data_IF_381369949194
#
_entry.id   IF_381369949194
#
_cell.length_a   1.000
_cell.length_b   1.000
_cell.length_c   1.000
_cell.angle_alpha   90.00
_cell.angle_beta   90.00
_cell.angle_gamma   90.00
#
_symmetry.space_group_name_H-M   'P 1'
#
loop_
_entity.id
_entity.type
_entity.pdbx_description
1 polymer ?
#
# COMPACT_ATOMS: atom_id res chain seq x y z
N UNK A 1 -4.11 -23.88 7.52
CA UNK A 1 -3.34 -23.88 5.91
C UNK A 1 -2.92 -22.83 6.52
N UNK A 2 -1.16 -22.18 6.01
CA UNK A 2 -0.63 -21.23 6.35
C UNK A 2 -0.99 -19.86 5.40
N UNK A 3 -1.31 -19.12 6.15
CA UNK A 3 -1.33 -17.55 5.82
C UNK A 3 -1.10 -16.58 6.82
N UNK A 4 -0.60 -15.69 5.90
CA UNK A 4 -0.69 -14.36 6.39
C UNK A 4 -1.17 -12.98 6.28
N UNK A 5 -1.64 -12.70 7.52
CA UNK A 5 -2.87 -11.09 7.37
C UNK A 5 -1.97 -10.18 7.23
N UNK A 6 -2.21 -9.11 6.15
CA UNK A 6 -1.72 -8.04 6.09
C UNK A 6 -2.85 -7.18 6.31
N UNK A 7 -2.52 -5.66 7.03
CA UNK A 7 -3.28 -4.41 7.29
C UNK A 7 -3.12 -3.37 6.63
N UNK A 8 -3.36 -2.77 5.70
CA UNK A 8 -2.79 -2.03 4.26
C UNK A 8 -3.32 -0.39 4.41
N UNK A 9 -2.79 0.65 4.94
CA UNK A 9 -3.61 1.69 4.57
C UNK A 9 -2.49 2.88 4.33
N UNK A 10 -2.87 4.09 3.50
CA UNK A 10 -2.11 5.38 3.42
C UNK A 10 -2.49 6.64 4.11
N UNK A 11 -1.89 7.80 3.56
CA UNK A 11 -2.76 8.53 4.60
C UNK A 11 -2.87 9.06 5.30
N UNK A 12 -1.76 8.61 6.42
CA UNK A 12 -2.63 8.97 7.87
C UNK A 12 -2.55 10.03 8.68
N UNK A 13 -1.60 10.74 9.18
CA UNK A 13 -1.25 11.22 10.28
C UNK A 13 -1.12 12.62 10.01
N UNK A 14 -1.82 13.56 10.96
CA UNK A 14 -1.34 14.91 10.91
C UNK A 14 -1.98 15.39 11.90
N UNK A 15 -1.95 17.20 11.93
CA UNK A 15 -2.88 17.31 12.56
C UNK A 15 -4.11 17.49 12.51
N UNK A 16 -5.19 17.32 13.61
CA UNK A 16 -6.57 16.48 13.84
C UNK A 16 -7.60 17.25 12.51
N UNK A 17 -7.68 18.11 12.49
CA UNK A 17 -8.53 18.81 12.09
C UNK A 17 -8.42 18.76 10.33
N UNK A 18 -7.48 18.28 10.08
CA UNK A 18 -6.78 17.94 9.10
C UNK A 18 -6.84 16.20 8.69
N UNK A 19 -6.61 15.60 9.62
CA UNK A 19 -6.35 14.48 9.89
C UNK A 19 -7.56 13.37 10.97
N UNK A 20 -8.71 13.98 10.69
CA UNK A 20 -9.50 13.47 12.01
C UNK A 20 -9.66 11.67 11.98
N UNK A 21 -9.25 11.47 10.68
CA UNK A 21 -9.30 9.26 10.83
C UNK A 21 -8.10 8.98 11.73
N UNK A 22 -7.16 9.56 11.72
CA UNK A 22 -5.80 8.50 11.96
C UNK A 22 -5.98 8.03 13.54
N UNK A 23 -6.41 8.68 14.16
CA UNK A 23 -6.03 8.10 15.56
C UNK A 23 -7.48 6.79 15.88
N UNK A 24 -8.59 6.96 14.95
CA UNK A 24 -10.04 5.58 14.38
C UNK A 24 -9.34 4.83 13.59
N UNK A 25 -8.56 4.73 12.67
CA UNK A 25 -7.55 3.58 12.22
C UNK A 25 -7.00 3.47 12.71
N UNK A 26 -6.08 3.75 13.49
CA UNK A 26 -5.21 3.07 14.35
C UNK A 26 -5.87 2.14 15.70
N UNK A 27 -6.83 2.77 16.01
CA UNK A 27 -7.42 1.61 17.21
C UNK A 27 -8.05 0.11 16.45
N UNK A 28 -8.64 0.68 14.94
CA UNK A 28 -9.08 -0.24 14.25
C UNK A 28 -8.12 -1.43 14.05
N UNK A 29 -6.96 -1.27 14.20
CA UNK A 29 -5.74 -1.93 13.22
C UNK A 29 -5.30 -3.01 14.59
N UNK A 30 -5.32 -1.68 15.92
CA UNK A 30 -5.17 -2.77 17.02
C UNK A 30 -6.09 -3.65 17.38
N UNK A 31 -7.22 -3.37 16.66
CA UNK A 31 -8.49 -4.78 17.43
C UNK A 31 -8.54 -5.64 16.36
N UNK A 32 -8.14 -5.40 15.17
CA UNK A 32 -7.63 -6.26 14.01
C UNK A 32 -6.67 -7.35 14.46
N UNK A 33 -5.50 -6.57 15.01
CA UNK A 33 -4.03 -7.67 15.90
C UNK A 33 -3.93 -8.43 16.73
N UNK A 34 -5.76 -7.65 17.81
CA UNK A 34 -5.76 -9.05 18.53
C UNK A 34 -6.51 -10.10 18.29
N UNK A 35 -6.62 -10.36 17.20
CA UNK A 35 -7.36 -11.50 16.26
C UNK A 35 -6.33 -12.29 15.59
N UNK A 36 -5.29 -11.35 15.05
CA UNK A 36 -4.64 -11.81 14.22
C UNK A 36 -2.99 -11.22 14.63
N UNK A 37 -2.38 -11.81 15.70
CA UNK A 37 -1.13 -11.82 16.35
C UNK A 37 -0.29 -11.40 15.65
N UNK A 38 -0.05 -11.99 14.69
CA UNK A 38 1.10 -12.42 13.39
C UNK A 38 1.56 -10.76 12.13
N UNK A 39 -0.20 -10.41 12.18
CA UNK A 39 -0.48 -9.90 11.05
C UNK A 39 0.50 -8.18 11.03
N UNK A 40 0.84 -8.38 9.88
CA UNK A 40 1.87 -7.19 9.38
C UNK A 40 1.22 -5.97 9.27
N UNK A 41 1.60 -4.50 9.44
CA UNK A 41 0.84 -3.45 8.85
C UNK A 41 1.88 -2.99 7.52
N UNK A 42 1.17 -2.71 6.21
CA UNK A 42 1.67 -1.80 5.48
C UNK A 42 1.02 -0.34 5.27
N UNK A 43 2.47 0.29 5.36
CA UNK A 43 2.15 2.12 5.27
C UNK A 43 2.25 2.54 4.06
N UNK A 44 1.06 2.79 3.14
CA UNK A 44 1.34 3.13 1.70
C UNK A 44 1.62 4.61 1.18
N UNK A 45 2.34 4.78 2.36
CA UNK A 45 3.03 6.83 2.14
C UNK A 45 2.15 7.79 2.28
N UNK A 46 2.74 8.92 2.42
CA UNK A 46 2.18 10.06 3.36
C UNK A 46 1.74 10.11 4.85
N UNK A 47 2.78 9.06 5.28
CA UNK A 47 2.53 8.78 6.81
C UNK A 47 2.60 9.91 8.11
N UNK A 48 3.10 10.88 7.86
CA UNK A 48 3.07 12.31 8.67
C UNK A 48 2.90 13.49 7.63
N UNK A 49 1.52 14.18 7.74
CA UNK A 49 1.42 15.41 7.40
C UNK A 49 1.98 16.83 8.44
N UNK A 50 1.62 17.75 7.47
CA UNK A 50 1.64 18.19 6.08
C UNK A 50 2.74 17.70 5.23
N UNK A 51 4.37 17.93 5.97
CA UNK A 51 5.77 17.72 5.16
C UNK A 51 6.19 16.67 5.53
N UNK A 52 6.32 15.84 5.89
CA UNK A 52 7.01 14.78 6.73
C UNK A 52 7.71 15.30 7.88
N UNK A 53 7.66 16.30 8.09
CA UNK A 53 9.44 16.41 9.34
C UNK A 53 8.92 16.01 10.29
N UNK A 54 10.00 16.15 11.17
CA UNK A 54 10.54 14.99 12.36
C UNK A 54 9.38 15.42 13.71
N UNK A 55 8.82 17.03 13.33
CA UNK A 55 7.86 17.11 14.48
C UNK A 55 6.73 16.62 13.97
N UNK A 56 6.31 16.88 13.01
CA UNK A 56 5.02 15.91 12.69
C UNK A 56 4.83 14.32 12.99
N UNK A 57 6.00 13.32 12.58
CA UNK A 57 6.44 12.23 13.18
C UNK A 57 6.29 12.03 14.91
N UNK A 58 6.62 13.09 15.48
CA UNK A 58 6.90 13.16 16.79
C UNK A 58 5.62 13.32 17.77
N UNK A 59 4.80 14.42 17.18
CA UNK A 59 3.53 14.86 17.50
C UNK A 59 2.62 14.40 16.99
N UNK A 60 2.12 13.78 15.51
CA UNK A 60 1.23 13.27 15.60
C UNK A 60 1.02 11.50 14.39
N UNK A 61 2.27 11.28 14.50
CA UNK A 61 2.37 9.66 13.87
C UNK A 61 2.86 8.59 15.19
N UNK A 62 3.92 9.05 16.45
CA UNK A 62 3.80 8.53 17.37
C UNK A 62 2.57 8.41 18.36
N UNK A 63 2.01 9.43 18.43
CA UNK A 63 0.79 8.75 19.69
C UNK A 63 -0.05 8.27 18.49
N UNK A 64 -0.27 8.10 17.81
CA UNK A 64 -1.18 7.03 16.62
C UNK A 64 -0.74 5.87 16.42
N UNK A 65 -0.19 5.93 15.14
CA UNK A 65 0.61 4.51 14.16
C UNK A 65 1.57 4.20 15.01
N UNK A 66 2.62 5.31 15.31
CA UNK A 66 3.68 5.02 16.06
C UNK A 66 3.71 4.35 17.62
N UNK A 67 2.55 3.81 18.15
CA UNK A 67 2.49 3.51 19.34
C UNK A 67 4.07 1.86 19.03
N UNK A 68 4.17 1.38 19.90
CA UNK A 68 5.32 -0.22 20.07
C UNK A 68 4.60 -1.02 19.31
N UNK A 69 3.19 -1.44 19.12
CA UNK A 69 2.30 -2.55 18.89
C UNK A 69 2.00 -2.46 17.51
N UNK A 70 2.07 -1.32 16.93
CA UNK A 70 2.14 -1.50 15.57
C UNK A 70 3.33 -1.01 14.87
N UNK A 71 4.24 -0.29 15.23
CA UNK A 71 5.31 0.40 14.48
C UNK A 71 6.12 -0.79 14.34
N UNK A 72 6.24 -2.06 15.59
CA UNK A 72 7.00 -3.09 15.50
C UNK A 72 6.70 -4.08 14.15
N UNK A 73 5.68 -4.02 13.78
CA UNK A 73 4.74 -4.24 12.46
C UNK A 73 4.43 -3.99 11.17
N UNK A 74 4.88 -2.74 11.51
CA UNK A 74 4.94 -1.55 10.20
C UNK A 74 6.12 -2.24 9.02
N UNK A 75 5.87 -2.08 7.92
CA UNK A 75 6.95 -1.97 6.63
C UNK A 75 6.08 -1.03 5.94
N UNK A 76 6.96 0.28 5.18
CA UNK A 76 6.19 1.29 4.60
C UNK A 76 7.01 1.48 3.30
N UNK A 77 6.10 2.00 2.19
CA UNK A 77 6.91 3.06 1.28
C UNK A 77 6.55 4.37 1.74
N UNK A 78 7.64 5.59 0.85
CA UNK A 78 7.25 6.91 1.34
C UNK A 78 6.28 7.08 0.32
N UNK A 79 5.96 8.56 0.86
CA UNK A 79 4.54 9.51 0.14
C UNK A 79 5.22 10.82 -0.67
N UNK A 80 4.28 11.78 -1.64
CA UNK A 80 5.12 12.25 -1.72
C UNK A 80 5.04 13.76 -0.33
N UNK A 81 4.23 13.47 0.27
CA UNK A 81 4.36 14.39 1.38
C UNK A 81 5.67 14.30 2.51
N UNK A 82 5.74 12.99 2.30
CA UNK A 82 7.20 12.49 3.04
C UNK A 82 8.64 13.11 2.57
N UNK A 83 8.72 13.05 1.21
CA UNK A 83 9.32 14.14 0.77
C UNK A 83 9.15 15.26 0.10
N UNK A 84 8.88 16.29 1.17
CA UNK A 84 8.31 17.82 1.37
C UNK A 84 9.58 17.88 1.63
N UNK A 85 9.99 17.19 3.07
CA UNK A 85 11.44 17.38 3.38
C UNK A 85 12.80 16.54 2.71
N UNK A 86 13.73 17.41 2.47
CA UNK A 86 14.94 17.39 1.56
C UNK A 86 15.14 15.63 1.81
N UNK A 87 15.23 14.66 1.02
CA UNK A 87 15.06 13.51 0.73
C UNK A 87 14.42 12.55 1.51
N UNK A 88 13.60 12.36 1.76
CA UNK A 88 12.66 12.40 2.89
C UNK A 88 13.40 11.88 4.32
N UNK A 89 14.40 12.71 4.61
CA UNK A 89 15.15 12.40 5.78
C UNK A 89 13.99 12.24 7.02
N UNK A 90 13.51 12.62 7.60
CA UNK A 90 12.64 12.25 8.73
C UNK A 90 11.95 10.66 8.50
N UNK A 91 11.45 10.65 7.72
CA UNK A 91 10.67 9.43 7.33
C UNK A 91 11.87 7.98 7.67
N UNK A 92 12.92 8.25 6.88
CA UNK A 92 13.90 7.35 6.86
C UNK A 92 14.53 7.14 8.14
N UNK A 93 14.86 8.08 8.98
CA UNK A 93 15.29 8.18 10.83
C UNK A 93 13.94 7.11 11.34
N UNK A 94 12.60 8.04 11.44
CA UNK A 94 11.43 7.30 12.01
C UNK A 94 11.34 5.43 11.69
N UNK A 95 11.31 5.43 10.56
CA UNK A 95 11.05 3.80 10.13
C UNK A 95 12.66 3.05 10.61
N UNK A 96 13.28 3.23 10.29
CA UNK A 96 14.74 3.13 10.03
C UNK A 96 15.35 1.84 8.68
N UNK A 97 16.37 1.58 8.41
CA UNK A 97 16.71 0.73 6.90
C UNK A 97 16.33 -0.31 6.57
N UNK A 98 15.29 -1.16 8.18
CA UNK A 98 15.21 -2.66 7.95
C UNK A 98 13.87 -2.35 7.47
N UNK A 99 12.88 -1.24 7.71
CA UNK A 99 11.48 -1.23 7.23
C UNK A 99 10.84 -0.04 6.20
N UNK A 100 12.10 0.56 6.14
CA UNK A 100 12.02 2.05 5.08
C UNK A 100 13.07 2.14 4.15
N UNK A 101 14.09 1.35 4.02
CA UNK A 101 15.01 1.52 3.24
C UNK A 101 15.93 2.51 3.64
N UNK A 102 16.80 3.02 2.68
CA UNK A 102 17.86 4.19 2.89
C UNK A 102 17.23 5.47 2.01
N UNK A 103 17.77 6.37 2.27
CA UNK A 103 17.28 7.64 1.26
C UNK A 103 18.08 7.81 -0.08
N UNK A 104 19.24 6.42 -0.14
CA UNK A 104 20.06 6.11 -1.68
C UNK A 104 19.33 4.78 -1.90
N UNK A 105 18.52 4.23 -1.50
CA UNK A 105 17.88 2.58 -1.41
C UNK A 105 16.22 3.28 -0.97
N UNK A 106 15.88 3.24 -1.45
CA UNK A 106 14.33 3.64 -0.74
C UNK A 106 13.16 2.45 -1.46
N UNK A 107 14.00 1.54 -1.65
CA UNK A 107 12.73 0.35 -2.30
C UNK A 107 13.48 -0.83 -1.62
N UNK A 108 12.70 -1.91 -1.79
CA UNK A 108 13.35 -3.25 -0.85
C UNK A 108 11.70 -4.16 -1.40
N UNK A 109 12.49 -5.72 -0.85
CA UNK A 109 12.10 -6.90 -0.80
C UNK A 109 11.84 -7.46 0.25
N UNK A 110 10.67 -8.65 0.68
CA UNK A 110 10.73 -9.60 1.72
C UNK A 110 10.01 -10.86 1.52
N UNK A 111 10.24 -11.69 2.36
CA UNK A 111 9.46 -13.34 1.76
C UNK A 111 8.35 -12.71 2.93
N UNK A 112 7.08 -12.85 2.46
CA UNK A 112 5.96 -12.91 3.11
C UNK A 112 5.79 -15.08 3.42
N UNK A 113 6.81 -15.06 4.26
CA UNK A 113 7.36 -16.79 4.44
C UNK A 113 5.85 -17.78 4.71
N UNK A 114 4.98 -17.31 5.45
CA UNK A 114 4.29 -18.09 6.09
C UNK A 114 2.89 -18.47 4.66
N UNK A 115 2.75 -17.13 3.75
CA UNK A 115 1.90 -17.81 2.91
C UNK A 115 2.60 -17.63 1.51
N UNK A 116 3.95 -17.81 1.52
CA UNK A 116 4.46 -18.20 -0.05
C UNK A 116 4.65 -17.24 -0.80
N UNK A 117 4.54 -15.73 -0.31
CA UNK A 117 4.21 -14.76 -1.02
C UNK A 117 5.51 -14.39 -1.09
N UNK A 118 6.03 -13.03 -2.04
CA UNK A 118 6.73 -11.86 -2.27
C UNK A 118 6.29 -10.65 -2.17
N UNK A 119 6.53 -9.29 -1.10
CA UNK A 119 6.36 -8.53 -0.93
C UNK A 119 7.26 -7.83 -1.48
N UNK A 120 7.08 -6.61 -2.36
CA UNK A 120 8.05 -5.63 -2.72
C UNK A 120 7.25 -3.84 -2.10
N UNK A 121 8.35 -3.43 -1.66
CA UNK A 121 8.05 -1.97 -1.31
C UNK A 121 8.84 -1.22 -2.64
N UNK A 122 8.39 -0.25 -3.29
CA UNK A 122 8.49 0.41 -4.22
C UNK A 122 8.40 1.92 -4.00
N UNK A 123 9.34 2.94 -4.85
CA UNK A 123 9.02 4.36 -4.56
C UNK A 123 8.61 5.10 -5.58
N UNK A 124 7.56 5.49 -5.51
CA UNK A 124 6.55 6.47 -6.24
C UNK A 124 7.52 7.98 -6.75
N UNK A 125 8.16 8.72 -5.49
CA UNK A 125 8.77 9.69 -5.68
C UNK A 125 9.71 9.92 -6.37
N UNK A 126 10.71 8.82 -6.48
CA UNK A 126 11.90 9.15 -7.20
C UNK A 126 11.89 8.52 -8.88
N UNK A 127 12.78 8.35 -9.52
CA UNK A 127 12.95 8.36 -11.13
C UNK A 127 12.47 6.56 -11.24
N UNK A 128 11.99 6.48 -12.19
CA UNK A 128 11.17 5.20 -12.36
C UNK A 128 10.94 4.75 -13.70
N UNK A 129 12.19 5.53 -14.41
CA UNK A 129 12.14 5.09 -15.96
C UNK A 129 12.41 3.98 -16.09
N UNK A 130 12.75 3.40 -17.41
CA UNK A 130 13.72 2.02 -18.05
C UNK A 130 15.11 1.68 -17.34
N UNK A 131 15.79 2.97 -17.35
CA UNK A 131 16.96 2.75 -16.77
C UNK A 131 17.77 3.52 -15.09
N UNK A 132 16.01 3.71 -14.64
CA UNK A 132 16.45 3.89 -13.33
C UNK A 132 16.74 2.89 -12.40
N UNK A 133 18.29 2.88 -10.87
CA UNK A 133 18.31 2.16 -10.46
C UNK A 133 17.19 0.99 -9.88
N UNK A 134 16.13 1.77 -9.34
CA UNK A 134 15.20 0.79 -8.80
C UNK A 134 14.40 0.31 -9.87
N UNK A 135 14.49 0.57 -11.27
CA UNK A 135 13.53 -0.36 -12.45
C UNK A 135 14.55 -1.58 -12.37
N UNK A 136 16.24 -1.02 -12.52
CA UNK A 136 16.89 -2.31 -12.57
C UNK A 136 17.21 -3.39 -11.59
N UNK A 137 16.86 -2.74 -10.51
CA UNK A 137 16.89 -3.58 -9.17
C UNK A 137 15.47 -4.41 -9.30
N UNK A 138 14.30 -3.80 -9.11
CA UNK A 138 12.75 -4.34 -9.64
C UNK A 138 13.22 -5.92 -10.54
N UNK A 139 13.40 -5.38 -12.24
CA UNK A 139 14.25 -6.68 -12.85
C UNK A 139 14.73 -7.97 -12.46
N UNK A 140 15.82 -7.26 -11.56
CA UNK A 140 17.20 -8.35 -10.93
C UNK A 140 15.92 -9.45 -10.00
N UNK A 141 15.26 -8.35 -8.98
CA UNK A 141 14.73 -8.98 -7.77
C UNK A 141 13.06 -10.49 -8.30
N UNK A 142 12.52 -9.64 -9.04
CA UNK A 142 11.60 -10.40 -10.36
C UNK A 142 12.34 -11.68 -10.80
N UNK A 143 13.41 -11.49 -11.31
CA UNK A 143 13.99 -12.77 -12.27
C UNK A 143 14.04 -13.96 -11.31
N UNK A 144 14.34 -14.01 -9.83
CA UNK A 144 14.72 -14.80 -9.13
C UNK A 144 13.08 -15.67 -8.66
N UNK A 145 11.67 -14.97 -9.03
CA UNK A 145 10.67 -14.97 -8.52
C UNK A 145 9.58 -15.80 -9.28
N UNK A 146 10.17 -16.28 -10.46
CA UNK A 146 9.10 -16.55 -11.64
C UNK A 146 7.55 -17.53 -10.99
N UNK A 147 7.69 -18.34 -9.50
CA UNK A 147 6.66 -19.17 -9.35
C UNK A 147 6.27 -18.69 -7.83
N UNK A 148 6.64 -17.50 -6.69
CA UNK A 148 5.98 -17.09 -6.03
C UNK A 148 5.06 -15.91 -6.77
N UNK A 149 3.61 -15.71 -5.51
CA UNK A 149 2.71 -14.84 -5.76
C UNK A 149 3.69 -13.29 -5.40
N UNK A 150 2.91 -12.35 -5.78
CA UNK A 150 3.87 -11.02 -5.86
C UNK A 150 2.80 -9.79 -5.49
N UNK A 151 3.21 -9.27 -4.37
CA UNK A 151 2.15 -8.10 -3.65
C UNK A 151 3.30 -7.13 -3.73
N UNK A 152 2.63 -5.78 -4.35
CA UNK A 152 3.76 -4.56 -4.55
C UNK A 152 3.35 -3.41 -4.05
N UNK A 153 3.45 -2.53 -3.16
CA UNK A 153 2.92 -1.33 -2.59
C UNK A 153 3.83 -0.11 -2.78
N UNK A 154 3.11 0.86 -3.09
CA UNK A 154 4.02 2.01 -3.56
C UNK A 154 2.89 2.96 -3.60
N UNK A 155 2.94 4.25 -2.85
CA UNK A 155 2.12 5.86 -2.86
C UNK A 155 1.20 6.05 -3.82
N UNK A 156 1.90 6.45 -5.42
CA UNK A 156 1.03 6.71 -5.62
C UNK A 156 0.52 5.77 -7.12
N UNK A 157 -1.17 6.10 -7.16
CA UNK A 157 -1.90 5.09 -7.70
C UNK A 157 -1.55 5.29 -9.17
N UNK A 158 -1.83 4.38 -10.29
CA UNK A 158 -1.91 4.16 -11.51
C UNK A 158 -3.44 4.86 -12.32
N UNK A 159 -4.25 4.47 -11.45
CA UNK A 159 -5.58 4.68 -12.02
C UNK A 159 -6.53 4.92 -10.17
N UNK A 160 -7.56 5.89 -10.47
CA UNK A 160 -8.26 6.30 -9.46
C UNK A 160 -9.33 6.89 -9.97
N UNK A 161 -10.38 6.99 -8.80
CA UNK A 161 -11.51 7.92 -9.37
C UNK A 161 -11.84 9.04 -8.34
N UNK A 162 -10.54 9.25 -7.52
CA UNK A 162 -10.74 10.52 -6.76
C UNK A 162 -10.25 11.62 -7.40
N UNK A 163 -9.51 13.04 -6.53
CA UNK A 163 -9.01 13.95 -6.80
C UNK A 163 -7.51 13.73 -6.77
N UNK A 164 -6.94 13.22 -6.46
CA UNK A 164 -5.79 12.54 -6.56
C UNK A 164 -5.23 11.02 -7.14
N UNK A 165 -5.67 11.32 -8.45
CA UNK A 165 -5.75 10.13 -9.59
C UNK A 165 -4.70 9.96 -10.50
N UNK A 166 -4.78 8.86 -11.12
CA UNK A 166 -3.97 9.12 -12.47
C UNK A 166 -2.48 9.22 -12.08
N UNK A 167 -1.69 8.64 -11.55
CA UNK A 167 -0.33 9.17 -12.19
C UNK A 167 0.67 8.43 -12.90
N UNK A 168 1.04 8.46 -14.16
CA UNK A 168 1.38 8.07 -15.83
C UNK A 168 3.29 7.04 -14.50
N UNK A 169 3.39 7.98 -13.94
CA UNK A 169 5.01 7.19 -13.26
C UNK A 169 5.14 5.96 -13.05
N UNK A 170 4.01 5.11 -12.55
CA UNK A 170 4.46 3.78 -12.05
C UNK A 170 4.01 3.09 -13.22
N UNK A 171 3.85 3.48 -14.59
CA UNK A 171 3.88 2.59 -15.56
C UNK A 171 4.89 1.84 -15.97
N UNK A 172 6.07 1.77 -15.20
CA UNK A 172 7.51 0.60 -15.47
C UNK A 172 6.91 -0.29 -14.59
N UNK A 173 7.18 0.16 -13.76
CA UNK A 173 6.54 -1.25 -12.62
C UNK A 173 5.39 -1.82 -12.88
N UNK A 174 4.23 -1.40 -13.05
CA UNK A 174 3.36 -2.19 -13.44
C UNK A 174 3.50 -3.10 -14.68
N UNK A 175 4.54 -2.49 -15.87
CA UNK A 175 4.85 -3.15 -16.80
C UNK A 175 5.82 -4.69 -16.21
N UNK A 176 7.12 -4.21 -15.57
CA UNK A 176 7.91 -5.30 -14.75
C UNK A 176 6.66 -6.47 -13.78
N UNK A 177 5.51 -5.67 -13.32
CA UNK A 177 5.21 -6.98 -12.30
C UNK A 177 4.02 -8.03 -13.43
N UNK A 178 3.73 -7.27 -14.43
CA UNK A 178 2.47 -7.84 -14.88
C UNK A 178 3.31 -9.23 -16.18
N UNK A 179 4.60 -8.58 -16.23
CA UNK A 179 5.51 -9.55 -16.76
C UNK A 179 6.06 -10.94 -16.03
N UNK A 180 5.97 -10.31 -14.57
CA UNK A 180 6.01 -11.60 -13.73
C UNK A 180 4.79 -12.32 -13.15
N UNK A 181 3.46 -11.67 -13.67
CA UNK A 181 2.74 -12.43 -13.51
C UNK A 181 2.17 -11.63 -11.63
N UNK A 182 2.85 -10.66 -11.55
CA UNK A 182 2.20 -9.93 -9.82
C UNK A 182 0.64 -10.12 -9.75
N UNK A 183 0.06 -10.37 -8.85
CA UNK A 183 -1.06 -10.73 -8.34
C UNK A 183 -1.81 -9.25 -7.87
N UNK A 184 -0.59 -8.19 -6.75
CA UNK A 184 -1.56 -7.53 -5.81
C UNK A 184 -0.84 -6.10 -6.49
N UNK A 185 -1.97 -4.92 -5.98
CA UNK A 185 -0.90 -4.05 -5.95
C UNK A 185 -1.54 -2.71 -5.37
N UNK A 186 -0.62 -2.19 -3.90
CA UNK A 186 -1.72 -1.56 -3.16
C UNK A 186 -0.79 -0.30 -2.80
N UNK A 187 -1.77 1.22 -3.12
CA UNK A 187 -1.36 2.48 -2.98
C UNK A 187 -2.25 2.96 -2.37
N UNK A 188 -1.67 4.24 -1.59
CA UNK A 188 -2.26 5.57 -1.32
C UNK A 188 -2.65 6.84 -1.91
N UNK A 189 -2.27 8.16 -1.54
CA UNK A 189 -2.16 8.87 -2.14
C UNK A 189 -3.79 9.54 -2.80
N UNK A 190 -4.52 9.07 -3.18
CA UNK A 190 -6.01 9.43 -3.43
C UNK A 190 -6.86 8.84 -2.38
N UNK A 191 -6.65 9.96 -1.24
CA UNK A 191 -7.97 10.04 -0.24
C UNK A 191 -9.21 9.46 -0.40
N UNK A 192 -9.14 7.92 -0.77
CA UNK A 192 -10.57 7.40 -0.55
C UNK A 192 -10.26 5.81 -0.33
N UNK A 193 -11.05 4.80 -0.68
CA UNK A 193 -11.39 3.68 -1.44
C UNK A 193 -11.55 3.06 -2.76
N UNK A 194 -11.00 2.04 -3.31
CA UNK A 194 -11.07 2.09 -4.83
C UNK A 194 -10.66 0.47 -4.69
N UNK A 195 -11.70 -0.17 -5.63
CA UNK A 195 -10.78 -1.60 -5.83
C UNK A 195 -11.02 -2.01 -7.32
N UNK A 196 -10.02 -2.34 -7.93
CA UNK A 196 -9.78 -2.49 -9.39
C UNK A 196 -10.05 -4.25 -9.85
N UNK A 197 -11.13 -4.31 -11.29
CA UNK A 197 -10.86 -5.95 -11.75
C UNK A 197 -9.25 -5.98 -12.00
N UNK A 198 -8.66 -7.60 -12.28
CA UNK A 198 -7.77 -7.85 -12.25
C UNK A 198 -7.51 -7.20 -14.14
N UNK A 199 -6.43 -6.47 -14.16
CA UNK A 199 -6.34 -5.74 -15.00
C UNK A 199 -4.69 -5.48 -16.16
N UNK A 200 -4.42 -5.33 -17.11
CA UNK A 200 -3.34 -5.18 -17.92
C UNK A 200 -2.28 -3.83 -17.29
N UNK A 201 -1.16 -3.66 -17.13
CA UNK A 201 -0.93 -2.12 -17.42
C UNK A 201 -1.37 -1.09 -18.30
N UNK A 202 -2.07 -1.38 -19.19
CA UNK A 202 -2.89 -0.88 -20.76
C UNK A 202 -4.38 -0.28 -19.76
N UNK A 203 -4.54 -0.94 -19.08
CA UNK A 203 -6.23 -1.17 -18.39
C UNK A 203 -7.07 -1.48 -19.13
N UNK A 204 -6.60 -2.95 -19.99
CA UNK A 204 -7.56 -3.85 -20.45
C UNK A 204 -7.71 -4.66 -19.17
N UNK A 205 -8.92 -5.34 -18.96
CA UNK A 205 -9.51 -6.63 -17.78
C UNK A 205 -8.65 -7.70 -18.73
N UNK A 206 -7.93 -8.45 -17.77
CA UNK A 206 -7.29 -9.59 -17.59
C UNK A 206 -7.52 -10.18 -16.16
N UNK A 207 -7.91 -11.57 -16.16
CA UNK A 207 -7.80 -12.01 -14.98
C UNK A 207 -6.78 -12.99 -14.84
N UNK A 208 -5.72 -12.87 -15.74
CA UNK A 208 -4.56 -13.12 -15.24
C UNK A 208 -3.70 -11.94 -14.95
N UNK A 209 -4.27 -10.95 -14.84
CA UNK A 209 -3.72 -9.89 -14.28
C UNK A 209 -3.38 -9.45 -13.13
N UNK A 210 -2.93 -8.40 -12.39
CA UNK A 210 -2.77 -7.60 -11.72
C UNK A 210 -4.37 -6.65 -10.63
N UNK A 211 -4.58 -7.09 -9.78
CA UNK A 211 -5.96 -6.44 -8.89
C UNK A 211 -5.08 -5.19 -8.72
N UNK A 212 -5.44 -3.87 -8.16
CA UNK A 212 -4.93 -3.04 -7.83
C UNK A 212 -6.42 -2.30 -6.66
N UNK A 213 -5.51 -1.94 -5.64
CA UNK A 213 -6.43 -1.21 -4.51
C UNK A 213 -5.97 -0.19 -4.37
N UNK A 214 -6.87 0.73 -3.78
CA UNK A 214 -6.87 2.28 -3.15
C UNK A 214 -7.02 2.41 -2.13
N UNK A 215 -5.83 2.76 -0.85
CA UNK A 215 -6.31 2.86 0.34
C UNK A 215 -5.78 3.94 0.80
N UNK A 216 -6.00 4.86 0.48
CA UNK A 216 -6.17 6.52 1.32
C UNK A 216 -7.00 6.53 2.25
N UNK A 217 -7.21 5.69 3.22
CA UNK A 217 -8.38 6.60 3.90
C UNK A 217 -7.62 6.15 5.22
N UNK A 218 -6.43 6.68 5.97
CA UNK A 218 -5.45 6.09 6.90
C UNK A 218 -5.87 7.26 8.08
N UNK A 219 -6.08 8.58 7.54
CA UNK A 219 -6.96 9.71 8.54
C UNK A 219 -6.83 11.06 8.21
N UNK A 220 -6.40 10.69 6.97
CA UNK A 220 -6.32 12.53 5.99
C UNK A 220 -7.68 12.64 5.80
N UNK A 221 -8.19 13.96 5.37
CA UNK A 221 -9.50 14.33 4.69
C UNK A 221 -9.82 13.70 3.70
N UNK A 222 -10.80 12.88 3.80
CA UNK A 222 -11.42 12.10 2.77
C UNK A 222 -12.02 12.83 1.28
N UNK A 223 -11.49 12.61 0.05
CA UNK A 223 -12.22 13.16 -1.18
C UNK A 223 -13.00 13.34 -2.08
N UNK A 224 -13.62 13.09 -2.60
CA UNK A 224 -14.71 13.04 -3.12
C UNK A 224 -14.40 12.20 -4.73
N UNK A 225 -15.66 11.49 -5.24
CA UNK A 225 -15.09 10.74 -6.80
C UNK A 225 -15.26 12.19 -7.70
N UNK A 226 -14.53 12.33 -8.62
CA UNK A 226 -14.32 13.02 -9.64
C UNK A 226 -14.41 12.68 -11.54
N UNK A 227 -14.14 11.53 -11.34
CA UNK A 227 -14.89 10.59 -12.71
C UNK A 227 -15.01 9.12 -12.40
N UNK A 228 -15.58 8.20 -13.39
CA UNK A 228 -15.70 7.11 -13.27
C UNK A 228 -14.44 6.47 -14.17
N UNK A 229 -13.46 5.75 -13.19
CA UNK A 229 -12.64 4.87 -14.27
C UNK A 229 -12.72 3.27 -14.16
N UNK A 230 -12.47 3.15 -15.71
CA UNK A 230 -12.72 1.61 -16.34
C UNK A 230 -12.36 0.89 -15.02
N UNK A 231 -12.66 -0.51 -15.44
CA UNK A 231 -12.43 -1.33 -14.01
C UNK A 231 -12.57 -1.15 -12.51
N UNK A 232 -12.92 0.13 -12.51
CA UNK A 232 -13.39 -0.19 -10.82
C UNK A 232 -14.35 -0.66 -10.66
N UNK A 233 -14.58 -1.66 -9.76
CA UNK A 233 -15.54 -2.60 -9.28
C UNK A 233 -16.30 -1.69 -7.85
N UNK A 234 -15.17 -2.02 -7.38
CA UNK A 234 -15.58 -0.95 -5.78
C UNK A 234 -15.06 0.29 -5.10
N UNK A 235 -15.84 1.17 -4.68
CA UNK A 235 -15.27 2.55 -4.64
C UNK A 235 -16.60 3.40 -3.44
N UNK A 236 -15.40 3.39 -2.10
CA UNK A 236 -15.84 4.49 -0.70
C UNK A 236 -14.98 5.64 -0.97
N UNK A 237 -15.63 6.92 -0.70
CA UNK A 237 -15.16 8.19 -0.89
C UNK A 237 -15.69 8.72 0.71
N UNK A 238 -16.40 8.15 1.66
CA UNK A 238 -16.90 9.06 3.28
C UNK A 238 -16.42 7.61 3.97
N UNK A 239 -15.61 7.22 4.06
CA UNK A 239 -15.27 6.03 5.08
C UNK A 239 -13.93 6.32 5.47
N UNK A 240 -13.37 6.16 6.27
CA UNK A 240 -12.59 5.92 7.40
C UNK A 240 -12.13 4.60 7.41
N UNK A 241 -10.89 3.67 7.22
CA UNK A 241 -11.20 2.53 7.16
C UNK A 241 -9.37 1.62 7.34
N UNK A 242 -9.45 0.24 7.03
CA UNK A 242 -8.06 -0.36 6.04
C UNK A 242 -8.38 -1.37 5.74
N UNK A 243 -7.34 -1.73 4.23
CA UNK A 243 -7.87 -2.93 3.88
C UNK A 243 -7.16 -4.39 4.52
N UNK A 244 -7.83 -5.08 5.24
CA UNK A 244 -7.49 -6.55 5.75
C UNK A 244 -7.02 -7.15 4.65
N UNK A 245 -5.97 -7.99 4.41
CA UNK A 245 -5.59 -9.47 3.15
C UNK A 245 -5.73 -10.22 4.09
N UNK A 246 -5.64 -11.07 3.52
CA UNK A 246 -5.37 -13.18 4.47
C UNK A 246 -4.77 -13.26 2.85
N UNK A 247 -3.39 -13.71 2.89
CA UNK A 247 -3.00 -14.26 2.16
C UNK A 247 -2.92 -15.62 2.27
N UNK A 248 -2.93 -16.57 1.37
CA UNK A 248 -2.83 -18.44 1.28
C UNK A 248 -1.56 -18.20 -0.12
N UNK A 249 -1.45 -19.50 -0.05
CA UNK A 249 -0.08 -19.92 -1.37
C UNK A 249 -0.77 -19.57 -2.83
N UNK A 250 -2.33 -20.13 -2.56
CA UNK A 250 -3.54 -20.50 -3.51
C UNK A 250 -4.37 -19.39 -4.13
N UNK A 251 -4.50 -18.69 -2.62
CA UNK A 251 -5.62 -17.54 -2.74
C UNK A 251 -5.48 -16.80 -1.98
N UNK A 252 -6.18 -15.39 -2.33
CA UNK A 252 -5.75 -14.32 -1.30
C UNK A 252 -7.25 -13.53 -0.81
N UNK A 253 -8.01 -13.49 0.01
CA UNK A 253 -9.13 -12.67 0.73
C UNK A 253 -8.62 -11.26 0.94
N UNK A 254 -10.05 -10.23 0.39
CA UNK A 254 -9.76 -8.96 0.71
C UNK A 254 -11.14 -8.72 1.86
N UNK A 255 -11.12 -7.53 2.77
CA UNK A 255 -11.77 -7.13 3.59
C UNK A 255 -11.74 -5.56 3.76
N UNK A 256 -12.32 -4.59 3.25
CA UNK A 256 -12.04 -3.35 3.84
C UNK A 256 -13.45 -3.02 5.03
N UNK A 257 -12.51 -2.41 5.52
CA UNK A 257 -13.07 -2.66 7.67
C UNK A 257 -13.13 -0.86 7.87
N UNK A 258 -14.09 -0.55 7.74
CA UNK A 258 -14.36 0.77 8.13
C UNK A 258 -14.20 1.36 9.72
N UNK A 259 -13.68 2.36 10.57
CA UNK A 259 -13.56 2.59 11.77
C UNK A 259 -14.59 2.41 12.92
N UNK A 260 -16.21 2.04 12.00
CA UNK A 260 -17.45 1.38 13.20
C UNK A 260 -17.16 -0.25 13.11
N UNK A 261 -15.97 -0.50 12.22
CA UNK A 261 -16.07 -2.14 12.19
C UNK A 261 -16.98 -3.54 11.06
N UNK A 262 -17.30 -2.38 10.36
CA UNK A 262 -18.23 -2.53 9.44
C UNK A 262 -17.48 -3.65 8.13
N UNK A 263 -17.82 -4.48 7.45
CA UNK A 263 -17.27 -4.63 6.32
C UNK A 263 -17.69 -4.65 5.47
N UNK A 264 -17.21 -3.59 5.05
CA UNK A 264 -17.86 -2.66 3.20
C UNK A 264 -17.45 -3.20 1.79
N UNK A 265 -16.42 -3.79 1.65
CA UNK A 265 -16.18 -4.52 0.70
C UNK A 265 -15.35 -5.40 1.12
N UNK A 266 -15.63 -6.68 0.59
CA UNK A 266 -15.01 -7.93 0.93
C UNK A 266 -15.04 -9.09 -0.56
N UNK A 267 -13.91 -9.67 -0.71
CA UNK A 267 -13.89 -11.15 -1.84
C UNK A 267 -12.95 -11.47 -1.27
N UNK A 268 -12.62 -12.74 -2.45
CA UNK A 268 -11.90 -13.79 -2.29
C UNK A 268 -11.38 -13.92 -4.55
N UNK A 269 -9.93 -14.13 -3.96
CA UNK A 269 -9.67 -14.77 -5.56
C UNK A 269 -8.50 -15.42 -5.62
N UNK A 270 -8.67 -16.69 -6.43
CA UNK A 270 -7.19 -17.24 -6.52
C UNK A 270 -6.14 -17.00 -6.66
N UNK A 271 -4.67 -17.23 -6.72
CA UNK A 271 -3.75 -16.69 -7.28
C UNK A 271 -3.56 -17.56 -8.60
N UNK A 272 -2.83 -16.77 -9.66
CA UNK A 272 -2.83 -16.70 -10.83
C UNK A 272 -2.34 -18.14 -11.14
N UNK A 273 -2.57 -18.98 -11.63
CA UNK A 273 -1.85 -20.16 -11.64
C UNK A 273 -0.46 -19.79 -13.21
N UNK A 274 0.54 -20.23 -12.41
CA UNK A 274 2.14 -19.95 -12.71
C UNK A 274 1.91 -21.23 -13.32
N UNK A 275 2.30 -22.03 -14.46
CA UNK A 275 2.83 -22.95 -14.71
C UNK A 275 4.10 -23.25 -14.71
N UNK A 276 4.09 -24.90 -14.01
CA UNK A 276 4.87 -25.37 -13.67
C UNK A 276 5.77 -25.70 -14.85
#
# INVERSE_FOLDING_TARGET
>A
MAEQVLIAVGDMCGPPRKNPGAEATAALARRILKAYPDAMILALGDNAYNRGKQDEYREHYTPTWGQPDLLGRTWCCPGNHDYRTAAATPYFEYFGEQRAGTPQRSYYSLPLAAAGWHLLSLNSEIDQDAHSPQLQWLRQDLAGRRFQPILAIWHRPRWGSGAHRDSKKPRWFLNELYAARGELVLNGHAHHYERFAPQRPDQIPDPQGFRQFVVGTGGRKLTGRTKDTPNSEYARFDKFGVLKLTLRPDAYKWEFIDVDDRVLDTGEQPVNQRGR
#
